data_IF_717220225925
#
_entry.id   IF_717220225925
#
_cell.length_a   1.000
_cell.length_b   1.000
_cell.length_c   1.000
_cell.angle_alpha   90.00
_cell.angle_beta   90.00
_cell.angle_gamma   90.00
#
_symmetry.space_group_name_H-M   'P 1'
#
loop_
_entity.id
_entity.type
_entity.pdbx_description
1 polymer ?
#
# COMPACT_ATOMS: atom_id res chain seq x y z
N UNK A 1 -37.82 -34.98 8.40
CA UNK A 1 -37.87 -33.33 9.59
C UNK A 1 -36.31 -32.82 8.79
N UNK A 2 -35.86 -31.66 9.16
CA UNK A 2 -35.10 -31.21 7.74
C UNK A 2 -33.81 -30.97 8.28
N UNK A 3 -32.92 -31.31 7.25
CA UNK A 3 -31.41 -30.79 6.72
C UNK A 3 -31.12 -29.65 7.34
N UNK A 4 -29.85 -29.69 7.88
CA UNK A 4 -29.25 -28.49 7.84
C UNK A 4 -28.01 -28.37 6.73
N UNK A 5 -28.20 -28.07 4.97
CA UNK A 5 -26.97 -27.46 4.72
C UNK A 5 -27.32 -26.20 4.27
N UNK A 6 -26.38 -24.89 4.97
CA UNK A 6 -26.35 -24.03 4.64
C UNK A 6 -24.49 -23.32 4.26
N UNK A 7 -24.05 -22.73 2.60
CA UNK A 7 -23.12 -22.11 2.69
C UNK A 7 -21.69 -22.05 2.72
N UNK A 8 -21.14 -22.33 1.68
CA UNK A 8 -20.74 -20.90 1.00
C UNK A 8 -19.49 -20.85 0.67
N UNK A 9 -19.15 -20.81 -0.18
CA UNK A 9 -18.07 -20.85 -1.22
C UNK A 9 -17.30 -19.26 -0.44
N UNK A 10 -15.90 -19.25 0.22
CA UNK A 10 -14.93 -18.40 -0.45
C UNK A 10 -14.25 -17.38 0.66
N UNK A 11 -13.81 -18.59 1.57
CA UNK A 11 -12.58 -18.04 2.75
C UNK A 11 -11.19 -18.20 2.88
N UNK A 12 -10.89 -18.68 1.72
CA UNK A 12 -9.51 -19.41 1.48
C UNK A 12 -8.55 -18.49 0.04
N UNK A 13 -9.39 -17.81 -0.71
CA UNK A 13 -8.57 -16.83 -1.60
C UNK A 13 -8.28 -15.31 -1.29
N UNK A 14 -8.90 -14.89 -0.68
CA UNK A 14 -9.23 -13.18 -0.40
C UNK A 14 -7.76 -12.91 0.34
N UNK A 15 -8.01 -13.56 1.57
CA UNK A 15 -5.87 -13.31 2.69
C UNK A 15 -4.86 -13.25 1.77
N UNK A 16 -4.52 -14.07 0.88
CA UNK A 16 -3.67 -14.27 0.26
C UNK A 16 -3.57 -12.89 -1.18
N UNK A 17 -4.29 -12.63 -1.28
CA UNK A 17 -4.57 -11.64 -2.48
C UNK A 17 -4.00 -10.00 -1.58
N UNK A 18 -4.44 -9.69 -0.35
CA UNK A 18 -4.62 -8.67 0.33
C UNK A 18 -3.13 -8.29 0.35
N UNK A 19 -2.09 -9.72 0.44
CA UNK A 19 -0.66 -8.95 1.15
C UNK A 19 0.00 -8.55 -0.65
N UNK A 20 -0.76 -9.05 -1.81
CA UNK A 20 -0.27 -8.68 -3.14
C UNK A 20 -0.55 -7.51 -3.34
N UNK A 21 -1.51 -7.32 -3.09
CA UNK A 21 -2.05 -5.44 -3.28
C UNK A 21 -1.55 -4.85 -2.04
N UNK A 22 -0.74 -4.86 -0.36
CA UNK A 22 -0.73 -4.38 0.13
C UNK A 22 0.84 -3.55 0.09
N UNK A 23 1.23 -4.27 -1.03
CA UNK A 23 3.06 -3.89 -1.00
C UNK A 23 2.72 -2.66 -1.84
N UNK A 24 1.98 -2.85 -3.10
CA UNK A 24 2.14 -1.57 -4.19
C UNK A 24 1.43 -0.27 -3.53
N UNK A 25 -0.01 -0.77 -2.65
CA UNK A 25 -0.40 0.71 -1.75
C UNK A 25 0.47 0.92 -0.63
N UNK A 26 1.23 0.09 0.11
CA UNK A 26 2.88 0.94 0.88
C UNK A 26 3.44 2.02 -0.10
N UNK A 27 3.80 1.84 -1.47
CA UNK A 27 4.72 2.17 -2.67
C UNK A 27 3.63 3.63 -2.50
N UNK A 28 2.70 3.55 -3.07
CA UNK A 28 1.80 4.65 -3.71
C UNK A 28 1.87 5.65 -2.38
N UNK A 29 1.59 4.95 -1.12
CA UNK A 29 1.40 6.29 0.22
C UNK A 29 3.06 6.81 0.29
N UNK A 30 3.93 5.91 0.00
CA UNK A 30 5.46 6.66 0.22
C UNK A 30 5.35 7.51 -0.92
N UNK A 31 5.01 7.36 -2.33
CA UNK A 31 5.02 8.19 -3.44
C UNK A 31 4.04 9.46 -3.04
N UNK A 32 3.05 9.31 -2.50
CA UNK A 32 2.19 10.62 -2.19
C UNK A 32 2.65 11.39 -1.07
N UNK A 33 3.90 10.91 -0.28
CA UNK A 33 4.31 11.97 0.61
C UNK A 33 5.53 12.56 -0.18
N UNK A 34 6.23 11.80 -1.03
CA UNK A 34 7.38 12.69 -1.81
C UNK A 34 6.73 13.35 -2.66
N UNK A 35 5.68 12.88 -3.18
CA UNK A 35 4.97 13.86 -4.63
C UNK A 35 4.21 15.33 -4.11
N UNK A 36 3.56 14.94 -2.59
CA UNK A 36 2.84 16.27 -1.89
C UNK A 36 3.01 16.57 -1.10
N UNK A 37 2.73 17.78 -0.31
CA UNK A 37 3.09 18.23 1.07
C UNK A 37 1.60 17.90 2.25
N UNK A 38 1.33 17.26 1.72
CA UNK A 38 0.27 16.37 2.35
C UNK A 38 0.61 15.51 3.90
N UNK A 39 -0.42 16.24 4.72
CA UNK A 39 0.08 15.55 6.17
C UNK A 39 -0.37 13.75 5.61
N UNK A 40 -0.08 12.92 6.65
CA UNK A 40 -0.48 12.00 7.10
C UNK A 40 -1.89 11.23 7.03
N UNK A 41 -2.47 12.03 7.81
CA UNK A 41 -3.50 11.85 7.93
C UNK A 41 -4.40 12.11 6.81
N UNK A 42 -3.90 13.34 5.72
CA UNK A 42 -4.02 13.89 4.23
C UNK A 42 -4.29 12.54 3.33
N UNK A 43 -3.30 11.91 3.44
CA UNK A 43 -2.78 10.98 2.67
C UNK A 43 -4.08 9.54 3.15
N UNK A 44 -3.50 8.78 4.43
CA UNK A 44 -4.82 8.07 4.85
C UNK A 44 -5.98 8.64 4.67
N UNK A 45 -6.15 9.38 4.21
CA UNK A 45 -7.48 9.97 4.02
C UNK A 45 -7.80 9.51 2.71
N UNK A 46 -7.37 10.12 1.57
CA UNK A 46 -6.88 9.80 0.31
C UNK A 46 -7.48 8.32 -0.20
N UNK A 47 -6.64 7.38 0.75
CA UNK A 47 -6.20 5.90 0.60
C UNK A 47 -7.49 4.97 1.15
N UNK A 48 -8.60 5.47 1.37
CA UNK A 48 -9.79 4.83 1.55
C UNK A 48 -10.19 5.06 3.26
N UNK A 49 -9.94 6.28 3.36
CA UNK A 49 -10.05 6.54 5.28
C UNK A 49 -9.29 5.69 6.42
N UNK A 50 -7.80 5.49 5.91
CA UNK A 50 -7.05 4.86 6.60
C UNK A 50 -6.33 5.72 7.79
N UNK A 51 -6.14 5.32 8.78
CA UNK A 51 -5.13 5.85 10.09
C UNK A 51 -3.71 6.09 9.44
N UNK A 52 -3.15 7.77 9.99
CA UNK A 52 -2.24 8.49 9.87
C UNK A 52 -0.91 6.86 10.32
N UNK A 53 -1.72 6.47 10.99
CA UNK A 53 -0.08 5.50 11.68
C UNK A 53 -0.27 4.43 10.35
N UNK A 54 -0.86 3.60 9.88
CA UNK A 54 -1.00 3.04 8.57
C UNK A 54 -0.17 3.52 7.62
N UNK A 55 -0.52 4.86 7.44
CA UNK A 55 0.19 5.21 6.45
C UNK A 55 2.31 5.71 6.90
N UNK A 56 2.48 6.28 8.30
CA UNK A 56 3.25 6.18 8.57
C UNK A 56 4.37 5.31 8.88
N UNK A 57 4.01 3.72 9.19
CA UNK A 57 4.17 2.39 8.83
C UNK A 57 4.36 2.16 7.44
N UNK A 58 3.74 2.51 6.50
CA UNK A 58 3.62 1.87 5.02
C UNK A 58 5.17 2.53 4.68
N UNK A 59 4.91 4.28 4.75
CA UNK A 59 5.97 4.92 4.62
C UNK A 59 7.59 4.64 5.27
N UNK A 60 7.96 4.44 6.67
CA UNK A 60 8.99 3.77 7.01
C UNK A 60 9.32 2.29 6.86
N UNK A 61 7.92 1.25 6.16
CA UNK A 61 8.89 -0.16 5.22
C UNK A 61 9.32 0.05 4.25
N UNK A 62 8.95 1.06 3.41
CA UNK A 62 9.17 1.25 2.32
C UNK A 62 10.44 1.72 2.08
N UNK A 63 10.59 3.09 3.13
CA UNK A 63 12.29 3.64 3.49
C UNK A 63 12.94 2.46 3.60
N UNK A 64 12.89 1.83 4.45
CA UNK A 64 13.44 0.42 4.90
C UNK A 64 14.21 -0.38 3.86
N UNK A 65 13.00 -0.43 2.92
CA UNK A 65 13.30 -1.14 1.41
C UNK A 65 14.00 -0.95 0.87
N UNK A 66 13.85 0.59 0.74
CA UNK A 66 15.01 1.44 -0.37
C UNK A 66 16.28 1.63 0.36
N UNK A 67 16.76 1.45 1.90
CA UNK A 67 17.89 1.49 2.44
C UNK A 67 18.40 -0.03 2.23
N UNK A 68 17.18 -1.06 2.08
CA UNK A 68 18.01 -2.53 1.77
C UNK A 68 18.29 -3.36 0.60
N UNK A 69 17.31 -2.71 -0.53
CA UNK A 69 17.67 -3.14 -1.45
C UNK A 69 18.01 -1.69 -3.05
N UNK A 70 19.32 -1.69 -3.33
CA UNK A 70 19.48 -0.43 -3.83
C UNK A 70 18.86 -0.58 -5.54
N UNK A 71 18.43 -1.52 -5.70
CA UNK A 71 17.11 -1.99 -7.39
C UNK A 71 15.88 -1.23 -6.90
N UNK A 72 15.49 -1.63 -6.02
CA UNK A 72 14.21 -1.27 -5.74
C UNK A 72 14.37 0.63 -5.31
N UNK A 73 15.37 0.93 -4.97
CA UNK A 73 15.74 2.39 -4.75
C UNK A 73 15.22 2.72 -6.35
N UNK A 74 16.37 2.81 -7.14
CA UNK A 74 16.30 3.13 -8.56
C UNK A 74 14.96 2.83 -9.42
N UNK A 75 14.40 1.92 -9.15
CA UNK A 75 12.88 1.66 -9.69
C UNK A 75 12.09 2.85 -9.28
N UNK A 76 12.26 2.98 -8.06
CA UNK A 76 11.38 4.00 -6.86
C UNK A 76 11.30 5.61 -7.86
N UNK A 77 12.78 5.42 -7.76
CA UNK A 77 13.08 6.83 -8.69
C UNK A 77 13.16 7.01 -9.63
N UNK A 78 12.84 5.87 -10.45
CA UNK A 78 12.67 6.26 -12.16
C UNK A 78 10.89 6.37 -11.90
N UNK A 79 10.22 5.86 -11.12
CA UNK A 79 8.74 6.41 -11.01
C UNK A 79 8.74 7.79 -10.62
N UNK A 80 9.04 8.45 -9.33
CA UNK A 80 9.39 9.16 -9.38
C UNK A 80 9.75 10.61 -10.25
N UNK A 81 10.50 10.30 -10.91
CA UNK A 81 10.90 11.24 -12.01
C UNK A 81 9.94 10.85 -13.12
N UNK A 82 9.39 9.87 -13.38
CA UNK A 82 8.61 9.59 -14.72
C UNK A 82 6.95 10.60 -14.14
N UNK A 83 6.75 10.53 -12.78
CA UNK A 83 5.29 11.11 -12.58
C UNK A 83 5.52 12.83 -12.76
N UNK A 84 7.06 13.12 -12.02
CA UNK A 84 7.32 15.03 -12.16
C UNK A 84 7.47 15.00 -13.53
N UNK A 85 7.72 14.15 -14.50
CA UNK A 85 8.14 14.98 -16.18
C UNK A 85 6.76 14.77 -16.92
N UNK A 86 5.73 14.60 -16.59
CA UNK A 86 4.59 15.18 -16.97
C UNK A 86 3.53 16.02 -16.43
#
# INVERSE_FOLDING_TARGET
MPSPTPGGRRDLRAKTRTKAVAFPRQVAMYLARQLTSHSYADIGRGFGGKDHTTVLYAVQKIEALLQEDPKFQKTIDHIITTIRFE
#
